data_IF_505826731285
#
_entry.id   IF_505826731285
#
_cell.length_a   1.000
_cell.length_b   1.000
_cell.length_c   1.000
_cell.angle_alpha   90.00
_cell.angle_beta   90.00
_cell.angle_gamma   90.00
#
_symmetry.space_group_name_H-M   'P 1'
#
loop_
_entity.id
_entity.type
_entity.pdbx_description
1 polymer ?
#
# COMPACT_ATOMS: atom_id res chain seq x y z
N UNK A 1 14.30 15.70 -23.64
CA UNK A 1 13.88 14.18 -24.97
C UNK A 1 14.87 12.64 -24.47
N UNK A 2 16.37 12.96 -24.15
CA UNK A 2 16.97 11.96 -24.25
C UNK A 2 16.85 11.45 -22.78
N UNK A 3 16.10 11.99 -21.44
CA UNK A 3 15.62 11.62 -20.08
C UNK A 3 14.42 10.61 -20.22
N UNK A 4 13.40 11.20 -21.37
CA UNK A 4 12.15 10.73 -21.44
C UNK A 4 12.51 9.32 -22.18
N UNK A 5 13.34 9.39 -22.84
CA UNK A 5 13.92 8.43 -23.72
C UNK A 5 14.21 6.91 -22.66
N UNK A 6 15.52 7.42 -21.44
CA UNK A 6 15.84 6.46 -20.90
C UNK A 6 14.52 6.02 -19.98
N UNK A 7 13.34 6.58 -19.87
CA UNK A 7 12.56 6.18 -18.57
C UNK A 7 11.77 5.22 -19.56
N UNK A 8 11.51 5.32 -20.78
CA UNK A 8 10.34 4.34 -21.41
C UNK A 8 11.40 3.06 -22.05
N UNK A 9 12.87 3.20 -21.90
CA UNK A 9 13.12 1.52 -21.84
C UNK A 9 14.36 1.41 -20.79
N UNK A 10 14.05 1.52 -19.50
CA UNK A 10 14.68 1.42 -18.65
C UNK A 10 15.84 0.38 -18.37
N UNK A 11 14.85 -0.79 -18.97
CA UNK A 11 15.78 -2.38 -18.98
C UNK A 11 17.14 -1.71 -20.11
N UNK A 12 17.07 -0.99 -21.02
CA UNK A 12 18.48 -0.86 -21.86
C UNK A 12 19.05 0.11 -20.70
N UNK A 13 18.40 0.98 -20.19
CA UNK A 13 19.15 1.85 -19.11
C UNK A 13 20.33 1.24 -17.91
N UNK A 14 19.78 0.20 -17.67
CA UNK A 14 19.99 -0.21 -16.04
C UNK A 14 20.96 -1.16 -16.41
N UNK A 15 20.82 -1.58 -18.27
CA UNK A 15 21.81 -2.58 -18.93
C UNK A 15 23.39 -1.20 -19.02
N UNK A 16 23.10 -0.26 -19.81
CA UNK A 16 24.19 0.62 -20.13
C UNK A 16 24.54 0.82 -18.82
N UNK A 17 24.25 1.20 -17.70
CA UNK A 17 24.84 1.46 -16.75
C UNK A 17 25.63 0.49 -15.58
N UNK A 18 25.75 -1.20 -16.22
CA UNK A 18 26.96 -1.96 -15.95
C UNK A 18 26.55 -2.48 -14.51
N UNK A 19 24.96 -2.62 -14.02
CA UNK A 19 24.45 -2.87 -12.77
C UNK A 19 24.28 -4.29 -13.19
N UNK A 20 24.45 -5.39 -12.01
CA UNK A 20 24.10 -6.54 -11.95
C UNK A 20 22.87 -7.16 -11.23
N UNK A 21 21.69 -6.20 -12.41
CA UNK A 21 20.88 -6.56 -12.71
C UNK A 21 19.96 -6.80 -13.24
N UNK A 22 19.60 -8.61 -13.35
CA UNK A 22 18.92 -8.90 -14.28
C UNK A 22 17.63 -8.40 -14.72
N UNK A 23 18.18 -8.05 -16.15
CA UNK A 23 17.06 -7.35 -17.12
C UNK A 23 16.59 -8.57 -18.01
N UNK A 24 15.54 -9.37 -17.77
CA UNK A 24 14.61 -9.98 -18.57
C UNK A 24 14.04 -9.10 -19.32
N UNK A 25 13.66 -9.35 -20.85
CA UNK A 25 12.89 -8.77 -21.91
C UNK A 25 11.80 -9.50 -21.99
N UNK A 26 11.26 -10.87 -20.88
CA UNK A 26 10.77 -11.93 -20.99
C UNK A 26 9.31 -11.37 -21.07
N UNK A 27 8.96 -10.56 -22.38
CA UNK A 27 7.63 -10.49 -22.57
C UNK A 27 6.85 -12.13 -22.48
N UNK A 28 6.60 -11.63 -21.25
CA UNK A 28 5.49 -13.12 -20.71
C UNK A 28 3.90 -12.74 -21.44
N UNK A 29 3.83 -13.76 -22.63
CA UNK A 29 2.69 -14.36 -23.50
C UNK A 29 1.54 -14.32 -22.68
N UNK A 30 2.05 -14.97 -21.58
CA UNK A 30 1.36 -15.08 -19.99
C UNK A 30 1.31 -15.05 -19.07
N UNK A 31 1.16 -13.79 -18.07
CA UNK A 31 2.20 -13.85 -16.75
C UNK A 31 1.37 -14.61 -15.89
N UNK A 32 2.43 -15.78 -15.06
CA UNK A 32 2.03 -17.04 -14.32
C UNK A 32 1.85 -15.55 -12.88
N UNK A 33 0.61 -16.58 -11.95
CA UNK A 33 0.52 -15.36 -10.40
C UNK A 33 1.56 -15.92 -10.19
N UNK A 34 1.79 -14.76 -9.30
CA UNK A 34 3.25 -14.72 -7.85
C UNK A 34 3.54 -15.98 -7.18
N UNK A 35 2.94 -16.92 -7.46
CA UNK A 35 2.91 -17.94 -6.20
C UNK A 35 3.50 -19.16 -7.21
N UNK A 36 3.60 -19.04 -8.68
CA UNK A 36 3.80 -19.97 -10.17
C UNK A 36 4.72 -19.50 -10.73
N UNK A 37 4.86 -17.96 -10.53
CA UNK A 37 5.74 -17.73 -11.03
C UNK A 37 7.49 -17.30 -10.63
N UNK A 38 8.30 -18.10 -11.01
CA UNK A 38 9.75 -18.08 -10.51
C UNK A 38 9.95 -16.16 -10.24
N UNK A 39 10.22 -15.44 -11.65
CA UNK A 39 10.50 -14.56 -11.75
C UNK A 39 10.01 -13.25 -10.08
N UNK A 40 9.33 -13.70 -9.25
CA UNK A 40 8.88 -13.08 -8.25
C UNK A 40 9.80 -13.70 -7.41
N UNK A 41 10.99 -14.73 -7.31
CA UNK A 41 11.73 -15.30 -6.62
C UNK A 41 12.87 -14.60 -6.71
N UNK A 42 13.85 -14.08 -5.66
CA UNK A 42 15.46 -13.19 -5.51
C UNK A 42 15.76 -14.64 -6.12
N UNK A 43 16.99 -13.71 -7.04
CA UNK A 43 18.21 -14.53 -7.81
C UNK A 43 19.41 -15.20 -6.29
N UNK A 44 20.22 -15.95 -6.44
CA UNK A 44 21.04 -16.31 -5.69
C UNK A 44 21.70 -15.13 -4.45
N UNK A 45 22.52 -14.93 -3.37
CA UNK A 45 23.26 -14.38 -2.50
C UNK A 45 22.38 -12.81 -2.97
N UNK A 46 20.93 -13.07 -3.01
CA UNK A 46 19.95 -11.76 -2.69
C UNK A 46 19.96 -10.82 -0.84
N UNK A 47 20.33 -12.24 -0.38
CA UNK A 47 19.98 -11.67 0.87
C UNK A 47 21.05 -10.41 1.44
N UNK A 48 22.53 -10.40 0.89
CA UNK A 48 23.61 -9.88 1.07
C UNK A 48 23.13 -8.37 0.70
N UNK A 49 22.53 -8.31 -0.37
CA UNK A 49 21.96 -6.93 -1.24
C UNK A 49 21.17 -6.46 0.52
N UNK A 50 21.59 -4.49 -0.19
CA UNK A 50 21.01 -3.63 0.70
C UNK A 50 19.61 -3.32 0.49
N UNK A 51 18.37 -3.10 1.34
CA UNK A 51 17.35 -2.42 1.31
C UNK A 51 17.16 -1.50 0.11
N UNK A 52 16.26 -1.76 -0.93
CA UNK A 52 16.07 -0.83 -1.83
C UNK A 52 17.29 -1.44 -3.10
N UNK A 53 17.50 -2.28 -3.11
CA UNK A 53 18.96 -3.06 -3.63
C UNK A 53 17.63 -3.73 -4.98
N UNK A 54 17.67 -3.13 -6.33
CA UNK A 54 17.09 -3.67 -7.55
C UNK A 54 17.96 -5.04 -8.00
N UNK A 55 16.95 -6.24 -8.17
CA UNK A 55 17.42 -7.77 -8.43
C UNK A 55 16.88 -7.77 -10.06
N UNK A 56 16.26 -7.44 -10.08
CA UNK A 56 14.88 -7.86 -11.61
C UNK A 56 14.21 -6.64 -11.99
N UNK A 57 14.63 -6.64 -13.66
CA UNK A 57 13.17 -5.21 -13.98
C UNK A 57 12.31 -6.18 -15.29
N UNK A 58 11.33 -5.86 -15.58
CA UNK A 58 10.74 -6.60 -16.37
C UNK A 58 9.86 -5.59 -16.78
N UNK A 59 9.77 -5.53 -18.52
CA UNK A 59 8.68 -4.58 -19.31
C UNK A 59 7.59 -5.47 -18.77
N UNK A 60 6.52 -4.78 -18.83
CA UNK A 60 4.86 -5.21 -18.45
C UNK A 60 4.36 -4.78 -19.69
N UNK A 61 4.47 -4.54 -20.86
CA UNK A 61 3.27 -3.97 -22.31
C UNK A 61 2.32 -3.91 -22.13
N UNK A 62 0.96 -5.21 -21.62
CA UNK A 62 0.46 -5.53 -21.38
C UNK A 62 -1.13 -4.25 -20.53
N UNK A 63 -0.05 -3.94 -19.54
CA UNK A 63 -0.41 -2.84 -18.52
C UNK A 63 -0.55 -1.60 -18.92
N UNK A 64 0.45 -1.18 -20.07
CA UNK A 64 0.23 -0.14 -20.85
C UNK A 64 -0.98 0.01 -21.35
N UNK A 65 -1.54 -1.32 -22.03
CA UNK A 65 -2.86 -1.57 -22.89
C UNK A 65 -4.13 -1.47 -22.00
N UNK A 66 -4.04 -1.43 -20.95
CA UNK A 66 -4.82 -1.50 -19.85
C UNK A 66 -5.02 0.46 -19.10
N UNK A 67 -3.77 0.73 -19.22
CA UNK A 67 -3.73 1.93 -18.59
C UNK A 67 -3.08 2.85 -19.65
N UNK A 68 -4.22 3.59 -20.40
CA UNK A 68 -4.15 3.98 -21.29
C UNK A 68 -2.80 5.48 -21.54
N UNK A 69 -2.99 6.14 -20.37
CA UNK A 69 -1.69 7.55 -19.87
C UNK A 69 -0.56 6.38 -19.74
N UNK A 70 -0.34 5.51 -19.86
CA UNK A 70 1.20 5.53 -19.92
C UNK A 70 1.80 4.99 -20.70
N UNK A 71 3.29 4.88 -21.29
CA UNK A 71 3.67 5.00 -22.25
C UNK A 71 4.32 3.80 -21.91
N UNK A 72 5.23 3.33 -20.85
CA UNK A 72 5.88 1.85 -20.40
C UNK A 72 5.55 1.59 -18.89
N UNK A 73 5.55 0.55 -18.77
CA UNK A 73 5.22 -0.20 -17.54
C UNK A 73 6.33 -1.54 -17.16
N UNK A 74 6.54 -1.49 -15.67
CA UNK A 74 7.37 -2.26 -15.54
C UNK A 74 7.45 -2.78 -13.63
N UNK A 75 7.38 -4.22 -13.85
CA UNK A 75 7.43 -5.10 -12.64
C UNK A 75 9.27 -5.16 -12.34
N UNK A 76 9.49 -4.07 -11.32
CA UNK A 76 11.02 -4.40 -10.66
C UNK A 76 11.05 -5.02 -8.77
N UNK A 77 11.78 -6.21 -9.17
CA UNK A 77 11.60 -7.06 -7.92
C UNK A 77 13.10 -6.34 -7.25
N UNK A 78 12.80 -6.27 -5.70
CA UNK A 78 14.08 -5.34 -4.71
C UNK A 78 13.93 -5.89 -3.68
N UNK A 79 15.26 -5.86 -3.12
CA UNK A 79 15.62 -6.37 -1.90
C UNK A 79 15.04 -5.86 -0.65
N UNK A 80 14.60 -6.00 0.24
CA UNK A 80 13.65 -5.25 1.33
C UNK A 80 13.98 -5.76 3.04
N UNK A 81 12.95 -5.57 3.96
CA UNK A 81 13.18 -6.12 5.30
C UNK A 81 12.03 -6.49 5.90
N UNK A 82 11.37 -8.29 6.30
CA UNK A 82 10.89 -8.40 6.94
C UNK A 82 10.08 -7.60 8.06
N UNK A 83 8.95 -8.00 9.07
CA UNK A 83 8.81 -6.92 10.58
C UNK A 83 9.50 -8.11 11.76
N UNK A 84 10.04 -8.42 11.20
CA UNK A 84 11.23 -9.07 12.04
C UNK A 84 12.42 -8.79 11.60
N UNK A 85 12.80 -7.44 11.16
CA UNK A 85 14.24 -6.97 10.85
C UNK A 85 15.14 -8.47 9.95
N UNK A 86 14.35 -9.28 9.28
CA UNK A 86 15.44 -10.23 8.55
C UNK A 86 15.11 -9.78 6.86
N UNK A 87 16.50 -10.15 6.15
CA UNK A 87 15.95 -9.94 4.80
C UNK A 87 14.49 -10.59 4.16
N UNK A 88 14.28 -9.54 3.47
CA UNK A 88 13.01 -9.81 2.49
C UNK A 88 12.74 -9.39 0.96
N UNK A 89 12.22 -9.62 0.25
CA UNK A 89 11.76 -8.50 -0.90
C UNK A 89 10.42 -8.01 -1.13
N UNK A 90 10.26 -7.62 -2.29
CA UNK A 90 9.13 -7.15 -2.52
C UNK A 90 8.81 -7.10 -4.30
N UNK A 91 7.97 -6.99 -4.91
CA UNK A 91 8.01 -6.38 -6.03
C UNK A 91 6.81 -4.92 -6.28
N UNK A 92 7.33 -3.80 -7.14
CA UNK A 92 6.69 -2.68 -7.59
C UNK A 92 6.52 -2.61 -8.90
N UNK A 93 5.02 -1.99 -9.01
CA UNK A 93 5.13 -1.65 -10.33
C UNK A 93 4.75 -0.44 -10.70
N UNK A 94 6.25 -0.20 -11.88
CA UNK A 94 6.41 1.17 -12.13
C UNK A 94 5.61 1.54 -13.54
N UNK A 95 4.88 2.59 -13.53
CA UNK A 95 4.16 3.13 -14.43
C UNK A 95 5.10 4.71 -15.13
N UNK A 96 5.35 4.91 -15.98
CA UNK A 96 5.84 5.75 -16.42
C UNK A 96 4.57 6.49 -18.03
N UNK A 97 4.27 7.70 -17.71
CA UNK A 97 3.09 8.77 -17.91
C UNK A 97 4.01 8.94 -19.05
N UNK A 98 2.65 8.84 -20.08
CA UNK A 98 2.61 9.54 -21.91
C UNK A 98 3.40 11.05 -21.76
N UNK A 99 3.46 11.67 -21.13
CA UNK A 99 3.82 12.79 -20.74
C UNK A 99 4.51 13.39 -19.07
N UNK A 100 5.05 13.68 -19.03
CA UNK A 100 6.37 14.18 -17.72
C UNK A 100 5.94 15.56 -17.32
N UNK A 101 4.76 15.10 -15.98
CA UNK A 101 5.26 16.68 -15.28
C UNK A 101 6.47 16.90 -14.72
N UNK A 102 6.85 18.48 -15.04
CA UNK A 102 8.17 19.35 -14.50
C UNK A 102 7.86 20.47 -13.56
N UNK A 103 7.80 20.51 -12.03
CA UNK A 103 7.73 21.64 -11.47
C UNK A 103 8.23 22.96 -12.36
N UNK A 104 7.86 23.69 -11.50
CA UNK A 104 8.56 25.48 -12.03
C UNK A 104 10.06 25.10 -11.65
N UNK A 105 10.73 24.11 -10.74
CA UNK A 105 12.07 23.74 -10.39
C UNK A 105 12.60 23.09 -11.25
N UNK A 106 11.97 22.42 -12.59
CA UNK A 106 12.61 21.10 -12.88
C UNK A 106 12.05 19.67 -12.57
N UNK A 107 11.91 19.99 -11.32
CA UNK A 107 11.43 18.29 -10.27
C UNK A 107 10.97 17.49 -10.95
N UNK A 108 10.90 16.25 -11.11
CA UNK A 108 9.21 15.11 -11.47
C UNK A 108 8.48 14.87 -10.68
N UNK A 109 7.61 14.79 -10.72
CA UNK A 109 6.28 14.11 -9.56
C UNK A 109 6.53 12.76 -9.72
N UNK A 110 6.38 12.30 -8.40
CA UNK A 110 6.75 10.67 -8.11
C UNK A 110 5.67 10.55 -6.81
N UNK A 111 4.71 9.45 -7.27
CA UNK A 111 3.76 8.90 -6.31
C UNK A 111 3.92 7.88 -6.38
N UNK A 112 4.58 7.20 -5.00
CA UNK A 112 3.95 5.80 -4.56
C UNK A 112 2.57 5.63 -3.62
N UNK A 113 1.91 4.82 -4.89
CA UNK A 113 0.37 4.76 -4.30
C UNK A 113 0.28 3.33 -3.81
N UNK A 114 -0.35 2.88 -2.31
CA UNK A 114 -0.25 1.92 -1.94
C UNK A 114 -1.84 1.30 -1.74
N UNK A 115 -2.69 0.60 -2.85
CA UNK A 115 -3.38 -0.20 -2.83
C UNK A 115 -4.14 -0.90 -1.75
N UNK A 116 -5.43 -1.02 -1.23
CA UNK A 116 -5.34 -1.77 0.18
C UNK A 116 -5.79 -3.24 -0.65
N UNK A 117 -4.94 -4.06 -0.41
CA UNK A 117 -4.85 -5.11 -1.01
C UNK A 117 -5.83 -6.48 0.21
N UNK A 118 -5.68 -6.20 1.09
CA UNK A 118 -6.16 -6.57 2.23
C UNK A 118 -6.89 -8.27 1.89
N UNK A 119 -5.72 -8.92 1.44
CA UNK A 119 -5.61 -10.31 0.97
C UNK A 119 -4.61 -11.19 1.79
N UNK A 120 -4.70 -12.12 1.97
CA UNK A 120 -4.29 -13.38 2.54
C UNK A 120 -2.99 -14.40 1.44
N UNK A 121 -4.00 -14.16 -0.17
CA UNK A 121 -3.59 -14.55 -1.53
C UNK A 121 -2.35 -13.64 -1.54
N UNK A 122 -0.93 -14.04 -2.33
CA UNK A 122 -0.43 -13.29 -2.39
C UNK A 122 -0.17 -13.07 -4.05
N UNK A 123 -0.77 -14.43 -4.62
CA UNK A 123 -1.68 -14.03 -5.97
C UNK A 123 -2.20 -12.38 -6.01
N UNK A 124 -2.92 -11.98 -5.08
CA UNK A 124 -3.96 -10.72 -4.95
C UNK A 124 -2.31 -9.70 -4.91
N UNK A 125 -1.74 -9.60 -4.80
CA UNK A 125 -0.76 -8.06 -5.14
C UNK A 125 -0.54 -7.68 -6.55
N UNK A 126 -1.03 -6.51 -6.13
CA UNK A 126 -0.99 -5.37 -7.40
C UNK A 126 -0.20 -5.81 -8.60
N UNK A 127 0.92 -6.30 -8.52
CA UNK A 127 1.99 -6.90 -9.97
C UNK A 127 1.23 -7.48 -10.77
N UNK A 128 0.34 -8.61 -10.62
CA UNK A 128 -0.17 -9.44 -10.94
C UNK A 128 -1.86 -9.13 -10.94
N UNK A 129 -2.56 -8.65 -9.62
CA UNK A 129 -3.98 -8.24 -9.96
C UNK A 129 -4.47 -7.37 -10.81
N UNK A 130 -3.34 -6.09 -11.32
CA UNK A 130 -3.88 -4.95 -11.90
C UNK A 130 -3.73 -5.32 -13.62
N UNK A 131 -3.53 -6.67 -13.80
CA UNK A 131 -3.84 -6.91 -15.20
C UNK A 131 -5.21 -7.96 -14.90
N UNK A 132 -5.47 -8.24 -14.06
CA UNK A 132 -6.60 -9.12 -13.72
C UNK A 132 -7.85 -8.42 -12.86
N UNK A 133 -8.20 -8.84 -11.78
CA UNK A 133 -9.45 -8.81 -10.70
C UNK A 133 -9.39 -7.18 -10.61
N UNK A 134 -8.16 -6.17 -10.01
CA UNK A 134 -7.75 -5.02 -9.96
C UNK A 134 -8.48 -4.24 -11.35
N UNK A 135 -8.53 -4.62 -12.59
CA UNK A 135 -8.53 -3.71 -13.55
C UNK A 135 -9.82 -3.99 -13.66
N UNK A 136 -10.42 -4.42 -12.52
CA UNK A 136 -12.47 -4.42 -13.06
C UNK A 136 -13.62 -3.35 -12.42
N UNK A 137 -14.26 -3.28 -12.58
CA UNK A 137 -15.05 -2.20 -11.72
C UNK A 137 -16.29 -3.61 -10.97
N UNK A 138 -16.57 -2.60 -9.23
CA UNK A 138 -16.89 -3.85 -8.67
C UNK A 138 -18.58 -3.16 -8.05
N UNK A 139 -19.36 -3.09 -9.19
CA UNK A 139 -20.38 -1.85 -8.80
C UNK A 139 -21.14 -2.51 -7.68
N UNK A 140 -21.21 -3.63 -7.26
CA UNK A 140 -21.89 -3.99 -6.08
C UNK A 140 -21.41 -3.10 -4.57
N UNK A 141 -20.03 -3.18 -4.79
CA UNK A 141 -19.25 -2.62 -3.60
C UNK A 141 -19.10 -1.12 -3.91
N UNK A 142 -19.69 -0.54 -5.03
CA UNK A 142 -19.55 0.99 -5.23
C UNK A 142 -17.97 1.37 -5.35
N UNK A 143 -16.89 0.29 -5.74
CA UNK A 143 -15.57 0.06 -6.25
C UNK A 143 -15.40 0.14 -7.42
N UNK A 144 -14.79 1.66 -8.36
CA UNK A 144 -14.06 1.90 -9.36
C UNK A 144 -12.70 0.82 -9.48
N UNK A 145 -12.74 0.87 -10.70
CA UNK A 145 -11.13 -0.10 -11.45
C UNK A 145 -10.27 0.26 -10.84
N UNK A 146 -8.61 -0.07 -10.16
CA UNK A 146 -7.59 0.65 -9.89
C UNK A 146 -7.17 1.02 -10.50
N UNK A 147 -7.08 0.09 -12.01
CA UNK A 147 -6.11 0.69 -13.01
C UNK A 147 -6.66 2.70 -13.94
N UNK A 148 -8.11 2.50 -13.32
CA UNK A 148 -9.02 3.97 -13.68
C UNK A 148 -8.35 4.91 -13.05
N UNK A 149 -8.20 4.96 -11.71
CA UNK A 149 -7.13 5.82 -10.71
C UNK A 149 -5.62 6.27 -10.84
N UNK A 150 -4.69 4.91 -11.17
CA UNK A 150 -3.68 5.29 -12.04
C UNK A 150 -3.78 5.95 -13.16
N UNK A 151 -4.50 5.66 -14.15
CA UNK A 151 -4.79 6.24 -14.84
C UNK A 151 -4.81 8.14 -15.11
N UNK A 152 -5.89 8.09 -14.32
CA UNK A 152 -6.07 9.14 -13.64
C UNK A 152 -4.92 10.28 -13.01
N UNK A 153 -3.88 9.55 -12.32
CA UNK A 153 -2.72 10.08 -11.75
C UNK A 153 -1.90 10.04 -12.86
N UNK A 154 -1.74 9.24 -13.69
CA UNK A 154 -0.79 9.18 -14.84
C UNK A 154 -1.18 10.82 -16.09
N UNK A 155 -2.35 11.12 -15.83
CA UNK A 155 -2.98 12.15 -17.15
C UNK A 155 -2.01 13.64 -16.57
N UNK A 156 -2.08 13.40 -15.38
CA UNK A 156 -1.46 14.78 -14.84
C UNK A 156 0.01 14.35 -14.97
N UNK A 157 0.71 13.50 -15.67
CA UNK A 157 2.30 13.07 -15.70
C UNK A 157 3.16 12.93 -14.59
N UNK A 158 2.47 12.40 -13.38
CA UNK A 158 3.09 11.94 -12.59
C UNK A 158 3.80 10.45 -13.12
N UNK A 159 4.91 10.46 -12.54
CA UNK A 159 5.63 8.91 -12.24
C UNK A 159 4.89 7.75 -11.20
N UNK A 160 4.38 6.85 -11.15
CA UNK A 160 3.21 6.28 -10.21
C UNK A 160 4.07 4.87 -10.38
N UNK A 161 4.45 4.54 -9.02
CA UNK A 161 4.79 2.92 -8.33
C UNK A 161 3.64 2.61 -7.50
N UNK A 162 3.50 1.41 -7.89
CA UNK A 162 2.57 0.24 -6.92
C UNK A 162 2.84 -0.59 -6.28
N UNK A 163 3.92 -0.64 -5.01
CA UNK A 163 4.35 -1.90 -4.63
C UNK A 163 3.70 -2.73 -4.05
N UNK A 164 3.71 -3.91 -4.34
CA UNK A 164 3.50 -5.42 -3.32
C UNK A 164 3.89 -5.32 -1.52
N UNK A 165 3.36 -4.67 -1.18
CA UNK A 165 3.45 -4.03 0.33
C UNK A 165 3.65 -4.86 1.22
N UNK A 166 2.97 -6.43 0.35
CA UNK A 166 2.26 -7.11 1.83
C UNK A 166 3.80 -8.25 1.81
N UNK A 167 4.19 -8.31 0.69
CA UNK A 167 5.69 -8.89 0.37
C UNK A 167 5.23 -10.31 0.10
N UNK A 168 6.88 -11.38 0.24
CA UNK A 168 6.33 -12.79 -0.20
C UNK A 168 5.24 -13.78 0.50
N UNK A 169 4.61 -12.84 1.85
CA UNK A 169 3.95 -13.92 2.69
C UNK A 169 2.71 -13.44 2.21
N UNK A 170 2.56 -12.30 1.72
CA UNK A 170 1.40 -11.65 1.66
C UNK A 170 1.03 -10.55 3.30
N UNK A 171 1.44 -10.61 3.97
CA UNK A 171 1.22 -10.19 5.35
C UNK A 171 0.38 -8.97 5.62
N UNK A 172 -0.56 -9.30 5.51
CA UNK A 172 -1.47 -8.04 5.90
C UNK A 172 -2.06 -7.67 6.99
N UNK A 173 -1.85 -7.02 7.76
CA UNK A 173 -1.54 -6.20 8.34
C UNK A 173 -0.46 -6.57 9.83
N UNK A 174 0.58 -6.76 9.04
CA UNK A 174 2.17 -6.79 9.53
C UNK A 174 2.71 -5.28 9.18
N UNK A 175 2.44 -4.21 9.92
CA UNK A 175 2.39 -3.17 8.94
C UNK A 175 4.23 -2.53 8.59
N UNK A 176 4.87 -3.33 9.90
CA UNK A 176 6.70 -2.87 9.74
C UNK A 176 6.98 -3.31 8.29
N UNK A 177 6.75 -4.66 7.80
CA UNK A 177 6.69 -5.39 6.65
C UNK A 177 6.47 -4.47 5.17
N UNK A 178 5.04 -3.51 5.43
CA UNK A 178 4.55 -2.53 4.52
C UNK A 178 5.09 -1.73 4.09
N UNK A 179 5.32 -0.97 5.45
CA UNK A 179 6.02 0.14 5.68
C UNK A 179 7.65 -0.20 4.72
N UNK A 180 8.65 -1.20 5.37
CA UNK A 180 9.49 -1.43 4.92
C UNK A 180 9.67 -1.26 3.26
N UNK A 181 8.66 -1.87 2.81
CA UNK A 181 8.47 -2.44 1.04
C UNK A 181 8.08 -0.94 0.90
N UNK A 182 7.14 -0.48 1.46
CA UNK A 182 6.94 0.80 0.72
C UNK A 182 8.50 1.65 0.14
N UNK A 183 9.11 2.09 1.31
CA UNK A 183 10.19 2.95 1.51
C UNK A 183 11.09 2.13 0.67
N UNK A 184 11.22 0.66 0.54
CA UNK A 184 12.24 0.41 -0.44
C UNK A 184 12.41 0.88 -1.97
N UNK A 185 11.02 0.50 -2.32
CA UNK A 185 10.32 0.67 -3.54
C UNK A 185 10.81 1.98 -4.00
N UNK A 186 10.64 3.03 -2.89
CA UNK A 186 10.21 4.74 -3.08
C UNK A 186 12.18 4.60 -3.86
N UNK A 187 13.09 3.92 -2.81
CA UNK A 187 14.72 4.07 -2.70
C UNK A 187 14.86 3.40 -4.27
N UNK A 188 14.27 2.24 -4.79
CA UNK A 188 14.48 1.64 -6.18
C UNK A 188 14.27 2.66 -6.95
N UNK A 189 13.14 2.60 -7.12
CA UNK A 189 12.44 4.14 -7.99
C UNK A 189 13.35 5.82 -8.15
N UNK A 190 13.61 5.97 -6.82
CA UNK A 190 14.57 7.07 -7.29
C UNK A 190 16.20 6.61 -7.41
N UNK A 191 17.14 5.69 -7.23
CA UNK A 191 18.03 5.03 -7.94
C UNK A 191 17.69 5.06 -9.72
N UNK A 192 16.57 4.22 -9.66
CA UNK A 192 16.43 3.99 -11.56
C UNK A 192 16.55 5.35 -12.05
N UNK A 193 15.70 6.11 -11.59
CA UNK A 193 15.47 7.88 -12.20
C UNK A 193 17.02 8.41 -11.66
N UNK A 194 17.69 8.68 -10.93
CA UNK A 194 19.16 8.86 -11.28
C UNK A 194 19.84 8.46 -12.01
N UNK A 195 20.21 7.21 -12.58
CA UNK A 195 20.74 6.70 -13.41
C UNK A 195 20.27 7.27 -14.90
N UNK A 196 18.93 7.39 -15.06
CA UNK A 196 18.65 8.36 -16.49
C UNK A 196 18.90 9.80 -16.10
N UNK A 197 19.41 10.21 -15.26
CA UNK A 197 20.12 11.30 -15.07
C UNK A 197 19.07 12.38 -14.47
N UNK A 198 18.10 12.19 -13.73
CA UNK A 198 17.00 13.20 -13.17
C UNK A 198 17.88 14.16 -12.83
N UNK A 199 17.13 15.61 -12.75
CA UNK A 199 17.11 16.83 -12.29
C UNK A 199 17.19 16.78 -10.76
N UNK A 200 16.33 15.73 -10.36
CA UNK A 200 15.52 15.41 -9.46
C UNK A 200 13.86 15.62 -9.16
N UNK A 201 13.32 14.95 -7.87
CA UNK A 201 11.96 15.09 -7.81
C UNK A 201 11.19 15.10 -6.22
N UNK A 202 10.36 15.82 -6.45
CA UNK A 202 9.18 15.58 -5.23
C UNK A 202 8.67 14.36 -5.40
N UNK A 203 8.44 14.13 -3.82
CA UNK A 203 7.91 12.26 -3.95
C UNK A 203 6.70 12.08 -2.90
N UNK A 204 5.81 12.03 -3.37
CA UNK A 204 4.92 11.46 -2.12
C UNK A 204 4.41 10.18 -2.50
N UNK A 205 3.68 9.80 -0.72
CA UNK A 205 3.19 8.45 -0.86
C UNK A 205 1.92 8.86 -0.15
N UNK A 206 0.68 8.10 -0.83
CA UNK A 206 -0.45 7.75 -1.02
C UNK A 206 -1.05 6.53 -0.43
N UNK A 207 -2.20 5.86 0.18
CA UNK A 207 -2.59 5.14 0.31
C UNK A 207 -4.17 5.64 1.21
N UNK A 208 -5.58 4.65 0.86
CA UNK A 208 -6.56 4.67 0.81
C UNK A 208 -6.88 3.21 1.39
N UNK A 209 -7.79 3.14 2.32
CA UNK A 209 -8.17 2.25 3.81
C UNK A 209 -6.77 1.07 3.85
N UNK A 210 -7.57 -0.32 4.06
CA UNK A 210 -6.22 -0.90 3.47
C UNK A 210 -4.87 -0.49 3.55
N UNK A 211 -4.75 0.42 2.01
CA UNK A 211 -3.60 1.01 1.44
C UNK A 211 -2.98 2.15 2.69
N UNK A 212 -3.73 2.75 3.09
CA UNK A 212 -3.64 4.05 3.90
C UNK A 212 -2.73 2.97 5.26
N UNK A 213 -2.90 2.10 6.19
CA UNK A 213 -1.97 1.46 6.60
C UNK A 213 -0.06 1.21 6.66
N UNK A 214 -0.87 0.66 5.20
CA UNK A 214 1.33 0.97 4.04
C UNK A 214 1.49 2.41 4.19
N UNK A 215 0.84 2.95 3.60
CA UNK A 215 1.53 4.43 3.86
C UNK A 215 1.56 5.21 4.78
N UNK A 216 0.88 4.62 5.67
CA UNK A 216 0.97 5.83 7.27
C UNK A 216 2.01 4.98 7.81
N UNK A 217 2.61 3.21 8.16
CA UNK A 217 3.61 2.65 8.46
C UNK A 217 4.95 3.35 7.92
N UNK A 218 4.83 3.46 6.45
CA UNK A 218 5.80 4.14 5.82
C UNK A 218 6.20 5.41 6.13
N UNK A 219 5.64 6.48 6.44
CA UNK A 219 5.76 7.47 6.84
C UNK A 219 6.30 7.48 8.77
N UNK A 220 5.75 6.79 9.77
CA UNK A 220 6.43 6.71 10.45
C UNK A 220 7.70 5.63 10.89
N UNK A 221 7.82 5.16 9.92
CA UNK A 221 9.40 4.31 9.64
C UNK A 221 10.31 5.08 9.01
N UNK A 222 10.15 5.67 7.85
CA UNK A 222 11.22 6.64 7.19
C UNK A 222 12.20 7.39 8.45
N UNK A 223 12.23 8.06 9.28
CA UNK A 223 12.86 8.80 9.91
C UNK A 223 14.21 7.47 10.48
N UNK A 224 13.84 6.93 10.66
CA UNK A 224 14.77 5.26 11.22
C UNK A 224 15.05 4.10 10.51
N UNK A 225 13.98 4.01 9.76
CA UNK A 225 14.89 3.14 8.85
C UNK A 225 15.27 3.45 7.69
N UNK A 226 14.72 4.13 6.92
CA UNK A 226 15.36 4.91 5.54
C UNK A 226 15.42 6.30 5.69
N UNK A 227 16.46 7.13 6.20
CA UNK A 227 16.49 8.37 6.64
C UNK A 227 16.47 9.34 5.49
N UNK A 228 17.76 8.28 4.76
CA UNK A 228 17.78 8.95 3.13
C UNK A 228 16.93 8.91 1.93
N UNK A 229 16.16 8.14 1.89
CA UNK A 229 14.81 8.18 1.29
C UNK A 229 13.73 9.79 1.93
N UNK A 230 14.25 10.87 0.34
CA UNK A 230 13.19 12.03 0.52
C UNK A 230 11.59 11.74 0.68
N UNK A 231 10.41 11.92 1.21
CA UNK A 231 9.34 12.00 1.08
C UNK A 231 8.86 13.40 1.65
N UNK A 232 8.24 13.92 0.25
CA UNK A 232 8.13 15.72 0.50
C UNK A 232 6.56 16.03 1.07
N UNK A 233 5.67 14.56 0.77
CA UNK A 233 4.46 14.75 1.30
C UNK A 233 4.15 13.20 1.38
N UNK A 234 2.77 13.16 2.64
CA UNK A 234 1.88 11.84 2.69
C UNK A 234 0.67 12.04 2.87
N UNK A 235 -0.16 11.32 1.98
CA UNK A 235 -1.60 11.63 1.80
C UNK A 235 -2.11 9.87 2.79
N UNK A 236 -3.55 10.41 3.22
CA UNK A 236 -4.14 8.86 4.18
C UNK A 236 -5.13 9.23 3.84
N UNK A 237 -6.35 8.34 2.96
CA UNK A 237 -7.38 8.23 2.93
C UNK A 237 -8.43 7.30 4.01
N UNK A 238 -9.49 7.24 4.39
CA UNK A 238 -10.34 6.61 4.88
C UNK A 238 -9.19 5.65 6.19
N UNK A 239 -8.51 6.65 6.85
CA UNK A 239 -7.22 6.08 7.83
C UNK A 239 -7.72 4.69 8.61
N UNK A 240 -7.10 3.08 8.56
CA UNK A 240 -7.16 3.00 9.39
C UNK A 240 -5.68 2.51 10.60
N UNK A 241 -6.47 3.39 11.48
CA UNK A 241 -5.34 3.57 12.67
C UNK A 241 -4.97 2.51 13.86
N UNK A 242 -5.62 1.81 13.97
CA UNK A 242 -6.27 0.10 14.64
C UNK A 242 -7.09 -0.79 14.32
N UNK A 243 -6.70 -1.46 13.23
CA UNK A 243 -7.73 -2.60 13.05
C UNK A 243 -7.59 -3.62 14.29
N UNK A 244 -6.77 -4.07 14.79
CA UNK A 244 -6.82 -4.53 16.09
C UNK A 244 -7.72 -4.11 17.71
N UNK A 245 -8.34 -3.08 17.28
CA UNK A 245 -8.43 -2.07 18.57
C UNK A 245 -10.58 -2.49 18.55
N UNK A 246 -10.57 -3.43 17.30
CA UNK A 246 -12.22 -3.48 17.50
C UNK A 246 -12.32 -4.45 16.45
N UNK A 247 -12.07 -5.56 16.82
CA UNK A 247 -12.22 -6.58 15.91
C UNK A 247 -14.29 -6.67 15.97
N UNK A 248 -14.71 -6.61 17.10
CA UNK A 248 -16.70 -6.37 16.84
C UNK A 248 -16.54 -5.50 15.90
N UNK A 249 -16.59 -4.83 14.80
CA UNK A 249 -17.00 -3.95 13.65
C UNK A 249 -16.81 -4.90 13.16
N UNK A 250 -15.54 -5.67 12.79
CA UNK A 250 -15.64 -6.34 11.63
C UNK A 250 -16.43 -7.43 12.09
N UNK A 251 -16.61 -8.30 12.53
CA UNK A 251 -17.25 -9.33 12.94
C UNK A 251 -18.75 -8.93 12.47
N UNK A 252 -19.25 -10.58 11.95
CA UNK A 252 -20.39 -9.95 11.37
C UNK A 252 -20.88 -8.78 10.30
N UNK A 253 -20.03 -8.09 9.81
CA UNK A 253 -20.22 -6.90 8.99
C UNK A 253 -20.08 -7.49 7.59
N UNK A 254 -20.65 -6.78 6.78
CA UNK A 254 -20.58 -7.11 5.19
C UNK A 254 -18.99 -7.49 4.62
N UNK A 255 -17.66 -7.06 5.45
CA UNK A 255 -16.30 -7.02 4.89
C UNK A 255 -15.68 -8.14 6.01
N UNK A 256 -16.68 -8.80 6.79
CA UNK A 256 -16.12 -9.86 8.03
C UNK A 256 -14.98 -10.42 7.68
N UNK A 257 -14.83 -11.22 6.21
CA UNK A 257 -14.10 -12.05 5.58
C UNK A 257 -12.41 -11.40 5.81
N UNK A 258 -12.54 -9.94 5.91
CA UNK A 258 -11.17 -9.28 5.97
C UNK A 258 -10.70 -9.64 7.40
N UNK A 259 -11.65 -10.08 8.35
CA UNK A 259 -10.64 -10.53 9.53
C UNK A 259 -10.04 -11.91 9.49
N UNK A 260 -10.40 -12.47 8.85
CA UNK A 260 -10.18 -14.05 8.83
C UNK A 260 -8.39 -13.43 8.17
N UNK A 261 -8.31 -12.98 6.91
CA UNK A 261 -7.29 -12.29 5.92
C UNK A 261 -6.22 -11.66 7.65
N UNK A 262 -6.92 -10.82 7.82
CA UNK A 262 -6.00 -10.21 8.96
C UNK A 262 -5.31 -11.46 9.98
N UNK A 263 -6.55 -11.99 10.60
CA UNK A 263 -5.84 -12.99 11.57
C UNK A 263 -4.55 -14.22 11.11
N UNK A 264 -5.05 -14.50 9.99
CA UNK A 264 -4.24 -15.50 9.10
C UNK A 264 -2.58 -14.63 8.61
N UNK A 265 -2.58 -13.43 8.16
CA UNK A 265 -1.41 -12.97 7.34
C UNK A 265 -0.73 -11.96 8.34
N UNK A 266 -1.31 -11.61 9.86
CA UNK A 266 -0.75 -10.87 10.49
C UNK A 266 0.30 -12.14 11.17
N UNK A 267 -0.19 -13.27 11.28
CA UNK A 267 0.89 -14.55 11.84
C UNK A 267 1.53 -15.20 11.04
N UNK A 268 1.41 -14.80 9.29
CA UNK A 268 2.06 -15.40 8.37
C UNK A 268 3.91 -15.42 8.71
N UNK A 269 4.49 -14.52 8.80
CA UNK A 269 5.76 -14.82 9.56
C UNK A 269 5.97 -14.76 11.60
N UNK A 270 4.99 -15.83 11.69
CA UNK A 270 5.31 -15.84 13.21
C UNK A 270 4.72 -17.22 13.64
N UNK A 271 5.49 -18.21 13.22
CA UNK A 271 5.08 -19.25 13.63
C UNK A 271 4.14 -19.99 14.70
N UNK A 272 4.87 -19.41 15.40
CA UNK A 272 4.11 -19.53 17.07
C UNK A 272 2.88 -19.29 17.27
N UNK A 273 2.88 -17.60 16.83
CA UNK A 273 1.35 -17.35 17.22
C UNK A 273 0.52 -17.88 15.83
N UNK A 274 0.68 -17.95 14.83
CA UNK A 274 0.17 -18.87 13.10
C UNK A 274 -0.79 -20.53 13.81
N UNK A 275 0.81 -21.47 14.47
CA UNK A 275 0.28 -22.13 15.18
C UNK A 275 -0.71 -22.37 16.81
N UNK A 276 -1.46 -21.41 17.22
CA UNK A 276 -1.37 -21.16 18.23
C UNK A 276 -2.93 -21.22 17.78
N UNK A 277 -2.93 -19.53 16.71
CA UNK A 277 -4.52 -19.48 16.09
C UNK A 277 -5.07 -20.77 15.64
N UNK A 278 -4.22 -21.77 14.60
CA UNK A 278 -4.84 -22.50 14.34
C UNK A 278 -5.18 -23.94 14.86
N UNK A 279 -4.35 -24.19 16.21
CA UNK A 279 -4.88 -24.87 17.07
C UNK A 279 -6.24 -24.91 17.93
N UNK A 280 -6.83 -23.66 17.84
CA UNK A 280 -8.17 -23.04 18.56
C UNK A 280 -9.03 -23.21 17.52
N UNK A 281 -8.90 -23.41 16.05
CA UNK A 281 -9.76 -23.56 15.00
C UNK A 281 -11.18 -24.62 15.39
N UNK A 282 -12.26 -24.74 15.77
CA UNK A 282 -13.15 -25.71 15.46
C UNK A 282 -12.53 -26.55 14.32
N UNK A 283 -12.81 -28.07 14.30
CA UNK A 283 -12.00 -28.88 13.30
C UNK A 283 -13.16 -28.88 12.53
N UNK A 284 -14.45 -28.48 12.35
CA UNK A 284 -15.34 -28.93 11.38
C UNK A 284 -15.52 -27.34 10.70
N UNK A 285 -15.04 -26.45 10.65
CA UNK A 285 -14.90 -25.13 10.08
C UNK A 285 -13.35 -24.12 9.69
N UNK A 286 -12.45 -25.43 9.77
CA UNK A 286 -11.33 -25.22 9.83
C UNK A 286 -10.93 -25.02 8.43
N UNK A 287 -11.13 -26.02 7.33
CA UNK A 287 -11.01 -25.85 6.02
C UNK A 287 -12.00 -24.65 5.49
N UNK A 288 -13.11 -24.15 5.88
CA UNK A 288 -13.38 -22.84 5.15
C UNK A 288 -12.81 -21.97 5.97
N UNK A 289 -12.67 -21.87 7.15
CA UNK A 289 -11.64 -20.40 7.69
C UNK A 289 -10.16 -20.30 7.02
N UNK A 290 -9.69 -21.32 6.79
CA UNK A 290 -8.47 -21.36 5.94
C UNK A 290 -8.20 -21.22 4.27
N UNK A 291 -9.40 -21.22 3.40
CA UNK A 291 -9.85 -21.36 2.29
C UNK A 291 -9.98 -19.64 1.73
N UNK A 292 -9.59 -18.79 2.82
CA UNK A 292 -9.28 -17.34 2.10
C UNK A 292 -7.69 -17.30 1.60
N UNK A 293 -6.93 -18.30 2.12
CA UNK A 293 -5.53 -18.00 1.75
C UNK A 293 -5.19 -18.17 -0.06
N UNK A 294 -6.24 -18.82 -0.53
CA UNK A 294 -6.40 -18.99 -2.24
C UNK A 294 -8.07 -18.08 -2.72
N UNK A 295 -8.04 -17.09 -2.10
CA UNK A 295 -9.49 -16.21 -2.47
C UNK A 295 -9.21 -14.97 -2.32
N UNK A 296 -9.25 -14.14 -4.02
CA UNK A 296 -9.44 -12.58 -3.32
C UNK A 296 -9.83 -12.07 -2.97
N UNK A 297 -9.20 -10.86 -3.06
CA UNK A 297 -10.12 -9.58 -1.17
C UNK A 297 -11.83 -10.47 -1.68
N UNK A 298 -12.09 -9.85 -3.49
CA UNK A 298 -13.53 -9.69 -2.89
C UNK A 298 -14.37 -10.66 -3.23
N UNK A 299 -14.00 -11.65 -3.34
CA UNK A 299 -14.72 -13.08 -3.18
C UNK A 299 -14.25 -13.62 -1.31
N UNK A 300 -13.70 -13.54 -1.16
CA UNK A 300 -13.41 -13.50 0.90
C UNK A 300 -14.84 -12.86 1.09
N UNK A 301 -14.68 -11.37 0.51
CA UNK A 301 -15.87 -10.32 1.18
C UNK A 301 -16.79 -11.26 0.91
N UNK A 302 -17.21 -11.44 -0.33
CA UNK A 302 -18.61 -12.10 -0.73
C UNK A 302 -18.87 -13.49 0.06
N UNK A 303 -17.46 -14.12 0.04
CA UNK A 303 -18.08 -15.62 0.92
C UNK A 303 -17.82 -15.36 2.55
N UNK A 304 -17.66 -14.31 2.91
CA UNK A 304 -17.54 -14.16 4.84
C UNK A 304 -18.91 -13.22 4.70
N UNK A 305 -19.63 -12.43 4.52
CA UNK A 305 -20.43 -11.57 4.34
C UNK A 305 -21.24 -12.19 5.25
N UNK A 306 -21.30 -11.00 6.22
CA UNK A 306 -22.14 -11.14 7.65
C UNK A 306 -21.99 -12.26 8.75
N UNK A 307 -20.58 -13.21 8.21
CA UNK A 307 -20.66 -13.98 9.20
C UNK A 307 -20.01 -14.09 10.44
N UNK A 308 -20.49 -14.74 11.44
CA UNK A 308 -19.58 -14.78 12.80
C UNK A 308 -18.55 -15.37 12.98
N UNK A 309 -17.53 -14.22 12.78
CA UNK A 309 -16.12 -14.70 13.09
C UNK A 309 -15.11 -15.73 13.97
N UNK A 310 -16.21 -15.37 15.10
CA UNK A 310 -15.88 -15.39 16.52
C UNK A 310 -16.15 -17.07 15.94
N UNK A 311 -17.08 -17.63 15.83
CA UNK A 311 -18.13 -18.97 15.79
C UNK A 311 -16.81 -20.36 15.27
N UNK A 312 -15.72 -19.71 14.36
CA UNK A 312 -15.02 -20.37 14.01
C UNK A 312 -14.36 -20.71 15.06
N UNK A 313 -13.61 -20.54 15.98
CA UNK A 313 -12.74 -20.56 17.09
C UNK A 313 -13.67 -21.56 18.66
N UNK A 314 -12.72 -22.62 18.95
CA UNK A 314 -13.23 -23.40 20.30
C UNK A 314 -13.87 -22.28 21.39
N UNK A 315 -12.87 -21.15 22.26
CA UNK A 315 -13.15 -20.35 23.01
C UNK A 315 -13.79 -18.93 22.12
N UNK A 316 -14.47 -19.14 20.90
CA UNK A 316 -14.65 -17.28 20.27
C UNK A 316 -13.87 -16.74 20.70
N UNK A 317 -14.09 -15.09 20.68
CA UNK A 317 -13.27 -14.05 20.50
C UNK A 317 -11.89 -14.18 21.80
N UNK A 318 -12.18 -15.19 22.90
CA UNK A 318 -11.01 -14.90 24.29
C UNK A 318 -9.90 -15.82 22.87
N UNK A 319 -9.83 -16.54 22.48
CA UNK A 319 -8.99 -17.24 20.99
C UNK A 319 -8.40 -16.40 20.89
N UNK A 320 -8.72 -15.39 19.90
CA UNK A 320 -8.21 -14.40 19.17
C UNK A 320 -7.80 -13.14 19.70
N UNK A 321 -8.35 -12.71 20.86
CA UNK A 321 -8.10 -11.79 22.09
C UNK A 321 -6.66 -12.31 22.99
N UNK A 322 -5.95 -13.35 22.76
CA UNK A 322 -4.90 -14.09 23.27
C UNK A 322 -4.13 -13.32 23.75
N UNK A 323 -3.29 -13.14 24.67
CA UNK A 323 -2.05 -12.55 25.06
C UNK A 323 -1.12 -12.60 24.34
N UNK A 324 -0.87 -13.38 23.90
CA UNK A 324 0.35 -13.72 22.73
C UNK A 324 -0.31 -12.55 21.06
N UNK A 325 -1.29 -12.71 20.81
CA UNK A 325 -1.58 -12.73 19.27
C UNK A 325 -1.88 -11.05 20.09
N UNK A 326 -2.62 -10.41 20.70
CA UNK A 326 -2.30 -8.87 21.36
C UNK A 326 -1.22 -8.51 21.24
N UNK A 327 0.41 -9.22 21.84
CA UNK A 327 1.11 -8.46 21.62
C UNK A 327 1.51 -8.24 20.31
N UNK A 328 1.58 -9.32 19.40
CA UNK A 328 1.60 -9.28 18.25
C UNK A 328 0.64 -7.87 17.49
N UNK A 329 -0.30 -8.00 18.10
CA UNK A 329 -1.07 -6.74 17.06
C UNK A 329 -0.63 -5.58 17.19
N UNK A 330 -0.38 -5.29 18.83
CA UNK A 330 0.07 -4.04 19.64
C UNK A 330 1.71 -3.77 19.03
N UNK A 331 2.19 -5.00 18.49
CA UNK A 331 3.55 -4.72 18.08
C UNK A 331 3.30 -4.43 16.10
N UNK A 332 2.80 -5.26 15.70
CA UNK A 332 2.24 -5.35 13.68
C UNK A 332 0.93 -4.39 13.22
N UNK A 333 -0.26 -4.36 14.00
CA UNK A 333 -1.04 -3.80 13.50
C UNK A 333 -1.30 -2.14 14.29
N UNK A 334 -0.50 -2.00 14.86
CA UNK A 334 -1.35 -0.61 15.29
C UNK A 334 -0.15 0.53 15.12
N UNK A 335 -1.07 1.44 14.59
CA UNK A 335 -0.14 3.11 14.10
C UNK A 335 -0.14 3.83 14.90
N UNK A 336 0.68 4.52 14.74
CA UNK A 336 0.78 6.15 15.26
C UNK A 336 1.32 6.06 16.57
N UNK A 337 2.12 4.91 16.96
CA UNK A 337 2.86 4.95 17.90
C UNK A 337 4.49 5.05 18.08
N UNK A 338 5.35 4.61 17.07
CA UNK A 338 6.39 4.53 16.72
C UNK A 338 7.37 6.19 16.30
N UNK A 339 6.68 6.91 15.63
CA UNK A 339 7.03 8.36 15.25
C UNK A 339 6.40 9.26 14.73
N UNK A 340 6.42 10.26 14.64
CA UNK A 340 5.86 11.45 14.22
C UNK A 340 6.86 11.27 12.75
N UNK A 341 5.88 11.51 11.90
CA UNK A 341 6.18 11.45 10.38
C UNK A 341 6.81 12.72 10.49
N UNK A 342 7.96 12.95 9.63
CA UNK A 342 9.10 14.10 9.65
C UNK A 342 8.72 15.51 8.28
N UNK A 343 7.15 14.57 7.39
CA UNK A 343 7.06 15.58 6.12
C UNK A 343 5.58 15.40 6.58
N UNK A 344 5.11 16.80 5.85
CA UNK A 344 3.62 17.28 5.95
C UNK A 344 2.41 15.69 5.48
N UNK A 345 1.47 15.65 6.38
CA UNK A 345 0.50 14.90 6.19
C UNK A 345 -0.83 15.47 5.94
N UNK A 346 -1.62 14.86 5.21
CA UNK A 346 -2.62 15.08 4.77
C UNK A 346 -3.58 13.98 5.15
N UNK A 347 -5.03 13.95 5.66
CA UNK A 347 -5.74 13.37 6.17
C UNK A 347 -7.27 13.15 5.82
N UNK A 348 -7.52 12.75 4.65
CA UNK A 348 -9.37 12.77 4.63
C UNK A 348 -10.05 11.29 5.20
N UNK A 349 -11.06 11.87 5.72
CA UNK A 349 -11.83 10.80 5.92
C UNK A 349 -13.11 11.15 6.26
N UNK A 350 -14.52 10.11 6.36
CA UNK A 350 -15.60 10.14 6.40
C UNK A 350 -16.00 9.73 8.09
N UNK A 351 -16.70 10.94 8.41
CA UNK A 351 -17.34 11.01 9.59
C UNK A 351 -18.17 9.76 10.14
N UNK A 352 -19.18 9.48 8.75
CA UNK A 352 -20.07 8.02 8.92
C UNK A 352 -18.85 6.61 8.48
N UNK A 353 -17.64 6.88 8.73
CA UNK A 353 -16.97 6.18 8.43
C UNK A 353 -17.78 4.17 9.22
N UNK A 354 -18.14 3.49 8.44
CA UNK A 354 -18.64 2.30 9.07
C UNK A 354 -18.11 1.35 9.38
N UNK A 355 -16.64 1.48 9.33
CA UNK A 355 -15.89 0.34 9.59
C UNK A 355 -14.31 0.83 10.22
N UNK A 356 -14.30 1.68 10.05
CA UNK A 356 -13.04 2.81 11.23
C UNK A 356 -13.50 3.94 11.57
N UNK A 357 -13.77 4.07 13.03
CA UNK A 357 -14.27 4.93 13.75
C UNK A 357 -13.29 5.94 13.45
N UNK A 358 -14.18 7.13 13.50
CA UNK A 358 -13.61 8.63 13.50
C UNK A 358 -12.34 9.19 14.18
N UNK A 359 -13.14 8.36 16.02
CA UNK A 359 -12.99 8.83 16.96
C UNK A 359 -10.87 8.48 17.31
N UNK A 360 -10.66 7.45 16.47
CA UNK A 360 -9.67 6.74 16.72
C UNK A 360 -8.61 7.27 15.63
N UNK A 361 -9.26 8.14 14.92
CA UNK A 361 -7.82 9.24 13.88
C UNK A 361 -7.96 10.27 14.85
N UNK A 362 -8.67 10.95 14.93
CA UNK A 362 -8.92 11.85 15.94
C UNK A 362 -7.81 11.55 17.00
N UNK A 363 -7.82 11.00 18.10
CA UNK A 363 -6.86 10.84 18.83
C UNK A 363 -5.38 10.23 18.59
N UNK A 364 -4.89 9.94 17.04
CA UNK A 364 -3.91 9.87 16.65
C UNK A 364 -3.67 10.44 16.31
N UNK A 365 -4.35 11.51 15.21
CA UNK A 365 -3.67 13.12 14.95
C UNK A 365 -3.30 13.79 15.91
N UNK A 366 -3.97 13.73 17.25
CA UNK A 366 -3.62 14.70 18.48
C UNK A 366 -2.64 14.09 18.69
N UNK A 367 -2.49 13.04 18.94
CA UNK A 367 -1.34 12.63 19.59
C UNK A 367 0.34 12.86 18.59
N UNK A 368 -0.21 12.62 17.72
CA UNK A 368 1.10 12.62 16.74
C UNK A 368 1.54 14.39 16.51
N UNK A 369 0.22 15.28 16.25
CA UNK A 369 0.60 16.63 16.55
C UNK A 369 1.11 16.70 18.02
N UNK A 370 0.97 16.51 18.71
CA UNK A 370 1.66 16.64 19.76
C UNK A 370 2.95 16.26 20.29
N UNK A 371 3.63 15.32 19.02
CA UNK A 371 4.87 14.57 19.32
C UNK A 371 5.45 15.57 18.52
N UNK A 372 4.89 16.57 17.08
CA UNK A 372 5.79 17.46 16.30
C UNK A 372 5.46 17.48 15.01
N UNK A 373 4.38 16.21 14.57
CA UNK A 373 3.83 16.09 13.21
C UNK A 373 3.23 17.15 12.71
N UNK A 374 3.51 17.80 11.10
CA UNK A 374 2.47 18.38 10.64
C UNK A 374 1.33 17.78 9.89
N UNK A 375 0.06 18.36 10.04
CA UNK A 375 -1.23 17.42 9.88
C UNK A 375 -1.87 18.19 9.71
N UNK A 376 -2.66 17.86 8.42
CA UNK A 376 -4.16 18.74 8.04
C UNK A 376 -4.99 17.39 7.57
N UNK A 377 -6.26 17.41 8.56
CA UNK A 377 -6.93 16.61 8.80
C UNK A 377 -8.49 16.96 8.14
N UNK A 378 -8.48 16.29 7.00
CA UNK A 378 -10.41 16.67 6.82
C UNK A 378 -11.36 15.73 7.11
N UNK A 379 -11.98 16.51 7.79
CA UNK A 379 -13.59 15.28 8.21
C UNK A 379 -14.59 15.59 7.37
N UNK A 380 -14.65 14.64 6.50
CA UNK A 380 -16.17 14.57 5.53
C UNK A 380 -17.53 14.43 6.58
N UNK A 381 -18.33 15.06 6.55
CA UNK A 381 -19.98 15.01 7.26
C UNK A 381 -20.93 14.06 6.16
N UNK A 382 -20.51 14.06 4.93
CA UNK A 382 -21.14 13.44 3.91
C UNK A 382 -20.64 12.26 3.58
N UNK A 383 -21.01 10.81 3.35
CA UNK A 383 -20.66 9.84 2.73
C UNK A 383 -20.25 8.40 3.68
N UNK A 384 -19.81 7.70 3.74
CA UNK A 384 -19.32 6.34 4.14
C UNK A 384 -17.39 5.90 3.99
N UNK A 385 -17.39 4.97 4.32
CA UNK A 385 -16.24 4.50 4.00
C UNK A 385 -15.62 4.33 2.25
N UNK A 386 -16.88 3.50 1.59
CA UNK A 386 -17.03 3.41 0.56
C UNK A 386 -16.74 4.67 -0.74
N UNK A 387 -17.87 5.48 -0.37
CA UNK A 387 -17.99 6.69 -1.13
C UNK A 387 -17.26 7.97 -0.70
N UNK A 388 -15.84 7.51 0.45
CA UNK A 388 -14.89 8.51 0.48
C UNK A 388 -13.63 8.18 -0.44
N UNK A 389 -13.54 6.73 -0.81
CA UNK A 389 -12.54 7.14 -2.27
C UNK A 389 -12.89 7.65 -3.13
N UNK A 390 -13.91 7.85 -3.63
CA UNK A 390 -14.32 9.45 -4.65
C UNK A 390 -14.14 10.52 -3.58
N UNK A 391 -15.01 11.10 -3.29
CA UNK A 391 -15.35 12.23 -2.03
C UNK A 391 -13.92 12.80 -1.72
N UNK A 392 -13.20 12.06 -1.14
CA UNK A 392 -11.81 12.99 -0.57
C UNK A 392 -11.07 12.98 -2.09
N UNK A 393 -11.01 12.22 -2.85
CA UNK A 393 -9.88 12.50 -4.30
C UNK A 393 -9.64 13.61 -4.84
N UNK A 394 -10.51 14.35 -4.52
CA UNK A 394 -10.18 16.05 -5.39
C UNK A 394 -9.32 16.78 -3.97
N UNK A 395 -9.42 16.45 -3.08
CA UNK A 395 -9.06 17.11 -2.06
C UNK A 395 -7.48 16.90 -1.78
N UNK A 396 -7.16 15.20 -1.55
CA UNK A 396 -5.96 14.33 -2.24
C UNK A 396 -4.82 14.96 -3.41
N UNK A 397 -5.65 14.75 -4.22
CA UNK A 397 -4.86 15.84 -5.79
C UNK A 397 -4.54 17.31 -5.57
N UNK A 398 -5.18 17.87 -4.46
CA UNK A 398 -4.56 19.17 -4.69
C UNK A 398 -3.98 19.35 -3.25
N UNK A 399 -4.00 18.62 -2.57
CA UNK A 399 -2.08 18.33 -2.21
C UNK A 399 -1.22 17.75 -2.56
N UNK A 400 -1.26 16.76 -3.03
CA UNK A 400 -0.29 16.13 -3.98
C UNK A 400 0.22 16.95 -4.90
N UNK A 401 -0.66 17.88 -5.54
CA UNK A 401 -0.17 19.18 -6.42
C UNK A 401 0.59 19.66 -5.89
N UNK A 402 -0.08 20.37 -4.69
CA UNK A 402 1.19 21.45 -4.04
C UNK A 402 2.21 20.97 -3.31
N UNK A 403 2.16 19.62 -3.45
CA UNK A 403 4.14 18.83 -3.23
C UNK A 403 4.57 19.03 -3.89
N UNK A 404 4.37 18.39 -5.29
CA UNK A 404 4.72 18.08 -6.82
C UNK A 404 5.33 19.34 -7.66
N UNK A 405 4.24 20.42 -7.63
CA UNK A 405 4.45 22.04 -7.71
C UNK A 405 5.52 22.75 -6.82
N UNK A 406 6.40 21.71 -5.74
CA UNK A 406 7.40 22.69 -4.84
C UNK A 406 6.48 24.12 -4.09
N UNK A 407 5.22 23.96 -4.52
CA UNK A 407 4.13 25.53 -3.84
C UNK A 407 3.46 25.04 -2.57
N UNK A 408 3.51 23.91 -1.94
CA UNK A 408 3.41 23.52 -0.78
C UNK A 408 4.00 24.70 0.47
N UNK A 409 3.17 24.99 1.19
CA UNK A 409 3.71 25.94 2.30
C UNK A 409 2.87 25.24 3.73
N UNK A 410 3.97 24.93 5.31
CA UNK A 410 3.65 24.42 6.21
C UNK A 410 2.32 25.68 6.16
N UNK A 411 1.26 25.45 7.45
CA UNK A 411 0.31 26.15 7.53
C UNK A 411 0.75 26.59 8.81
N UNK A 412 0.66 28.13 9.48
CA UNK A 412 1.06 28.46 10.65
C UNK A 412 1.03 27.41 11.99
N UNK A 413 -0.18 26.74 11.94
CA UNK A 413 -0.71 25.97 13.07
C UNK A 413 -0.31 24.57 12.58
N UNK A 414 0.92 23.59 12.96
CA UNK A 414 1.40 22.13 12.55
C UNK A 414 -0.33 21.21 12.84
N UNK A 415 -0.96 21.84 13.50
CA UNK A 415 -1.99 20.91 13.45
C UNK A 415 -3.36 21.67 12.52
N UNK A 416 -3.94 21.13 11.66
CA UNK A 416 -5.11 21.77 10.92
C UNK A 416 -6.66 20.29 11.32
N UNK A 417 -7.44 20.97 11.96
CA UNK A 417 -8.37 20.29 11.69
C UNK A 417 -9.88 20.19 11.25
N UNK A 418 -10.48 20.05 10.68
CA UNK A 418 -12.04 20.84 9.83
C UNK A 418 -12.71 19.57 8.98
N UNK A 419 -13.89 20.13 9.79
CA UNK A 419 -14.77 19.34 8.67
C UNK A 419 -15.60 19.72 7.49
N UNK A 420 -15.45 19.02 6.58
CA UNK A 420 -16.24 19.61 5.34
C UNK A 420 -17.47 18.64 4.60
N UNK A 421 -18.23 18.99 3.81
CA UNK A 421 -19.03 18.88 3.33
C UNK A 421 -19.06 18.46 1.71
N UNK A 422 -18.56 17.59 1.92
CA UNK A 422 -18.50 17.44 -0.02
C UNK A 422 -18.98 16.10 -0.52
N UNK A 423 -20.02 15.53 -1.48
CA UNK A 423 -20.57 14.72 -1.93
C UNK A 423 -20.44 15.05 -3.17
N UNK A 424 -19.49 14.02 -3.91
CA UNK A 424 -19.91 13.97 -5.66
C UNK A 424 -20.25 12.90 -5.86
N UNK A 425 -20.56 11.95 -4.66
CA UNK A 425 -21.53 10.79 -5.00
C UNK A 425 -23.09 10.52 -5.66
N UNK A 426 -23.42 11.65 -5.97
CA UNK A 426 -25.07 11.89 -5.94
C UNK A 426 -25.75 11.15 -7.06
#
# INVERSE_FOLDING_TARGET
MAFQVSLRDLCATVRAADISVDTDIAVHEQALPPSKDSWYRPPQDWESKQPGDIMRISSVPNLSEIVGNSSATYHILYRSTDSKDEPSWAVTTLFIPSFIYHSPSGKMAILSYQFAINSANVDSSPSFALSGIMARNEPSLGIKSSTSLIDEMLSFGWVVNIPDHLGPASAFGANVQSGHATLDAVQAIHYLLDLGRSSGYNTAIWGYSGGSMATFAAAELQPIYAPDVDIDGTVLGGLVDNISGDFDKLNKSPIAGSLISFLLDITSQYPEARSYLESRLLPATKDEFMSVLGLEVTETVKRFSGRDIYSFFQGGVADIRAPQLQKLYDEQARLGSVRAPSMPVFIYKAINDQFCPIEWTDATVERLCNSGAEITYERNTVGSHVSEIENGKPRAFRFLWSIFDGSYASPASKRSVSDVAVDVSG
#
